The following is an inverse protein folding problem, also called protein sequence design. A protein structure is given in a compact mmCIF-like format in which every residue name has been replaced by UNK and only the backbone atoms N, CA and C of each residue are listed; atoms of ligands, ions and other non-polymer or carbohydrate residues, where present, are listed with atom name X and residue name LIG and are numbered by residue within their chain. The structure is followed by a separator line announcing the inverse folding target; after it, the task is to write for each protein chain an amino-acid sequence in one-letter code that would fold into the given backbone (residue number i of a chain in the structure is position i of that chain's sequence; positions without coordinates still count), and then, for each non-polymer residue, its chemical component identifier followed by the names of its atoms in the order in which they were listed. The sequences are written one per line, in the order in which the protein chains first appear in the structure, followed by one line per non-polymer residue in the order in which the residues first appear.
data_IF_048648926982
#
_entry.id   IF_048648926982
#
_cell.length_a   1.000
_cell.length_b   1.000
_cell.length_c   1.000
_cell.angle_alpha   90.00
_cell.angle_beta   90.00
_cell.angle_gamma   90.00
#
_symmetry.space_group_name_H-M   'P 1'
#
loop_
_entity.id
_entity.type
_entity.pdbx_description
1 polymer ?
#
# COMPACT_ATOMS: atom_id res chain seq x y z
N UNK A 1 -7.46 4.22 -0.62
CA UNK A 1 -8.51 4.66 0.56
C UNK A 1 -8.81 4.00 1.53
N UNK A 2 -8.79 2.76 1.63
CA UNK A 2 -9.35 1.64 2.63
C UNK A 2 -8.33 1.74 3.93
N UNK A 3 -6.97 2.31 3.93
CA UNK A 3 -5.82 2.76 4.84
C UNK A 3 -6.49 3.76 5.97
N UNK A 4 -6.97 5.03 5.97
CA UNK A 4 -7.52 5.75 6.30
C UNK A 4 -8.43 5.64 7.71
N UNK A 5 -9.20 4.29 6.99
CA UNK A 5 -10.01 4.02 8.38
C UNK A 5 -9.32 3.70 9.60
N UNK A 6 -8.85 2.35 9.32
CA UNK A 6 -7.65 2.03 10.30
C UNK A 6 -7.02 2.87 11.27
N UNK A 7 -6.35 4.10 10.48
CA UNK A 7 -5.04 4.84 10.92
C UNK A 7 -6.12 6.03 12.08
N UNK A 8 -6.97 6.45 11.56
CA UNK A 8 -7.95 7.43 12.14
C UNK A 8 -8.68 6.87 12.99
N UNK A 9 -9.40 6.11 12.66
CA UNK A 9 -10.65 5.35 13.62
C UNK A 9 -10.24 4.15 14.12
N UNK A 10 -9.49 3.59 14.43
CA UNK A 10 -9.05 2.21 15.08
C UNK A 10 -7.35 2.40 15.49
N UNK A 11 -7.10 3.86 16.02
CA UNK A 11 -5.75 3.76 16.81
C UNK A 11 -5.42 2.75 18.21
N UNK A 12 -6.41 1.78 18.43
CA UNK A 12 -6.10 0.91 19.53
C UNK A 12 -5.67 -0.59 19.21
N UNK A 13 -6.11 -0.70 17.87
CA UNK A 13 -6.18 -1.78 17.40
C UNK A 13 -4.72 -2.14 16.58
N UNK A 14 -4.15 -2.57 17.23
CA UNK A 14 -2.21 -3.05 16.84
C UNK A 14 -2.84 -3.49 15.38
N UNK A 15 -3.53 -4.40 14.97
CA UNK A 15 -3.78 -4.97 13.46
C UNK A 15 -4.11 -4.32 12.47
N UNK A 16 -5.56 -3.60 13.12
CA UNK A 16 -5.79 -2.48 12.14
C UNK A 16 -4.69 -1.69 11.83
N UNK A 17 -4.09 -0.72 12.77
CA UNK A 17 -3.14 0.06 12.86
C UNK A 17 -1.63 -0.39 11.96
N UNK A 18 -1.03 -1.68 12.14
CA UNK A 18 -0.18 -2.58 11.12
C UNK A 18 -0.56 -2.60 9.95
N UNK A 19 -1.75 -3.16 9.26
CA UNK A 19 -2.00 -2.86 7.85
C UNK A 19 -2.47 -1.73 7.07
N UNK A 20 -2.88 -0.62 8.17
CA UNK A 20 -3.52 0.57 7.76
C UNK A 20 -2.15 1.06 7.45
N UNK A 21 -1.03 1.39 7.50
CA UNK A 21 0.64 1.85 7.97
C UNK A 21 1.00 1.31 6.87
N UNK A 22 0.86 -0.11 6.25
CA UNK A 22 1.42 -0.51 5.03
C UNK A 22 0.59 0.02 3.78
N UNK A 23 -1.02 -0.07 4.03
CA UNK A 23 -2.04 0.25 2.64
C UNK A 23 -1.73 1.75 2.62
N UNK A 24 -1.28 2.44 3.39
CA UNK A 24 -0.94 3.89 3.37
C UNK A 24 0.07 4.24 2.74
N UNK A 25 1.44 3.51 2.47
CA UNK A 25 2.67 3.51 2.09
C UNK A 25 2.29 2.84 0.47
N UNK A 26 1.39 1.66 0.29
CA UNK A 26 1.11 1.31 -0.82
C UNK A 26 0.40 2.79 -1.93
N UNK A 27 -0.85 3.11 -1.15
CA UNK A 27 -1.57 4.26 -1.59
C UNK A 27 -0.64 5.47 -2.31
N UNK A 28 0.14 5.39 -1.60
CA UNK A 28 1.41 6.72 -1.85
C UNK A 28 1.80 6.54 -2.99
N UNK A 29 2.05 5.34 -2.95
CA UNK A 29 3.03 4.53 -4.42
C UNK A 29 2.25 4.62 -5.54
N UNK A 30 1.25 4.20 -5.28
CA UNK A 30 0.05 3.92 -6.60
C UNK A 30 -0.14 5.69 -7.03
N UNK A 31 -0.23 6.42 -6.31
CA UNK A 31 -0.57 7.86 -6.96
C UNK A 31 0.43 8.39 -7.25
N UNK A 32 2.08 8.38 -6.97
CA UNK A 32 3.47 9.07 -7.40
C UNK A 32 3.24 8.10 -8.79
N UNK A 33 3.14 6.77 -9.13
CA UNK A 33 3.22 5.85 -10.26
C UNK A 33 2.38 6.56 -11.46
N UNK A 34 1.02 6.89 -10.93
CA UNK A 34 -0.49 7.31 -11.51
C UNK A 34 0.29 8.66 -11.78
N UNK A 35 1.00 9.93 -11.70
CA UNK A 35 1.81 10.51 -12.26
C UNK A 35 3.05 10.34 -13.42
N UNK A 36 3.21 8.90 -13.64
CA UNK A 36 4.37 8.77 -14.76
C UNK A 36 3.57 8.67 -16.25
N UNK A 37 1.89 9.08 -16.23
CA UNK A 37 1.70 9.00 -17.15
C UNK A 37 1.73 10.40 -18.07
N UNK A 38 2.30 11.03 -17.61
CA UNK A 38 2.90 12.68 -17.78
C UNK A 38 3.33 12.60 -18.96
N UNK A 39 4.42 11.65 -18.87
CA UNK A 39 5.75 11.28 -19.85
C UNK A 39 5.45 10.60 -20.79
N UNK A 40 5.59 10.81 -22.21
CA UNK A 40 5.11 10.01 -23.56
C UNK A 40 5.70 9.03 -23.63
N UNK A 41 5.02 8.01 -23.77
CA UNK A 41 5.40 6.81 -24.13
C UNK A 41 6.52 6.01 -23.32
N UNK A 42 7.35 6.09 -22.62
CA UNK A 42 7.92 5.67 -21.07
C UNK A 42 7.54 5.64 -20.40
N UNK A 43 6.29 6.58 -19.67
CA UNK A 43 5.91 6.74 -18.64
C UNK A 43 4.63 5.81 -18.80
N UNK A 44 3.98 5.37 -19.69
CA UNK A 44 3.14 4.31 -20.00
C UNK A 44 3.82 3.11 -19.57
N UNK A 45 5.06 2.23 -20.12
CA UNK A 45 5.16 1.04 -19.98
C UNK A 45 5.84 1.00 -18.63
N UNK A 46 6.04 1.80 -17.62
CA UNK A 46 6.18 1.96 -16.49
C UNK A 46 5.46 1.66 -15.66
N UNK A 47 4.24 2.90 -16.14
CA UNK A 47 3.30 2.78 -15.48
C UNK A 47 2.32 1.33 -15.29
N UNK A 48 2.13 1.09 -16.34
CA UNK A 48 1.72 -0.54 -16.63
C UNK A 48 2.59 -1.30 -15.62
N UNK A 49 3.43 -1.91 -15.62
CA UNK A 49 4.31 -2.38 -15.04
C UNK A 49 4.32 -2.12 -13.52
N UNK A 50 4.33 -1.19 -13.17
CA UNK A 50 4.69 -0.56 -11.72
C UNK A 50 2.71 -0.69 -11.21
N UNK A 51 2.05 -0.30 -11.73
CA UNK A 51 0.52 -0.94 -11.38
C UNK A 51 0.59 -2.24 -11.12
N UNK A 52 0.63 -3.12 -12.39
CA UNK A 52 0.26 -4.33 -11.85
C UNK A 52 1.16 -5.09 -10.52
N UNK A 53 2.00 -4.63 -10.26
CA UNK A 53 3.09 -5.10 -8.97
C UNK A 53 2.60 -4.75 -7.95
N UNK A 54 1.76 -3.21 -7.79
CA UNK A 54 1.35 -2.72 -6.55
C UNK A 54 -0.09 -3.14 -6.27
N UNK A 55 -1.01 -3.68 -7.84
CA UNK A 55 -2.09 -4.19 -7.82
C UNK A 55 -2.15 -5.62 -7.03
N UNK A 56 -0.99 -6.37 -7.35
CA UNK A 56 -0.92 -8.18 -6.44
C UNK A 56 -0.64 -7.87 -5.57
N UNK A 57 0.30 -6.93 -4.85
CA UNK A 57 0.23 -6.32 -3.58
C UNK A 57 -0.49 -6.19 -2.73
N UNK A 58 -1.40 -5.37 -3.38
CA UNK A 58 -2.88 -4.71 -2.59
C UNK A 58 -3.81 -6.09 -2.72
N UNK A 59 -3.67 -6.83 -3.54
CA UNK A 59 -4.43 -8.35 -3.50
C UNK A 59 -3.87 -9.41 -2.12
N UNK A 60 -2.66 -9.37 -2.58
CA UNK A 60 -2.18 -10.38 -1.47
C UNK A 60 -2.37 -9.82 0.19
N UNK A 61 -2.56 -8.23 0.25
CA UNK A 61 -2.50 -7.91 1.53
C UNK A 61 -4.32 -7.83 2.14
N UNK A 62 -4.82 -7.86 1.13
CA UNK A 62 -6.44 -8.30 1.40
C UNK A 62 -6.40 -9.56 2.27
N UNK A 63 -6.09 -10.41 1.05
CA UNK A 63 -5.90 -11.97 1.04
C UNK A 63 -5.42 -12.43 2.91
N UNK A 64 -4.32 -11.53 3.51
CA UNK A 64 -3.83 -11.75 4.58
C UNK A 64 -4.51 -11.10 5.56
N UNK A 65 -5.07 -9.54 5.20
CA UNK A 65 -6.05 -9.29 6.29
C UNK A 65 -6.71 -9.96 6.73
N UNK A 66 -7.76 -10.95 5.70
CA UNK A 66 -9.07 -11.67 5.59
C UNK A 66 -8.22 -12.53 6.41
N UNK A 67 -7.44 -13.15 6.40
CA UNK A 67 -6.96 -14.81 7.35
C UNK A 67 -5.92 -14.34 8.43
N UNK A 68 -6.16 -12.95 9.17
CA UNK A 68 -6.08 -12.59 10.10
C UNK A 68 -4.56 -12.46 10.47
N UNK A 69 -3.64 -12.73 9.51
CA UNK A 69 -2.08 -12.71 9.69
C UNK A 69 -1.40 -11.01 9.51
N UNK A 70 -0.73 -11.02 10.47
CA UNK A 70 0.27 -9.78 10.24
C UNK A 70 1.29 -10.29 9.12
N UNK A 71 1.14 -9.79 8.13
CA UNK A 71 2.04 -9.69 6.55
C UNK A 71 3.14 -8.32 6.81
N UNK A 72 4.17 -9.04 7.05
CA UNK A 72 5.52 -7.90 6.44
C UNK A 72 5.50 -7.96 4.83
N UNK A 73 4.94 -6.66 4.36
CA UNK A 73 4.67 -6.58 2.80
C UNK A 73 6.21 -6.40 2.37
N UNK A 74 6.84 -7.27 1.31
CA UNK A 74 8.52 -6.98 0.75
C UNK A 74 8.22 -5.65 0.63
N UNK A 75 9.41 -4.97 1.06
CA UNK A 75 9.49 -3.70 0.78
C UNK A 75 8.94 -2.76 0.98
N UNK A 76 7.45 -2.61 1.37
CA UNK A 76 6.97 -1.65 2.07
C UNK A 76 6.97 -1.28 3.27
N UNK A 77 6.89 -2.85 4.33
CA UNK A 77 7.33 -2.62 5.43
C UNK A 77 8.28 -2.03 6.46
N UNK A 78 9.49 -1.94 5.55
CA UNK A 78 10.77 -1.21 6.37
C UNK A 78 9.85 0.17 6.00
N UNK A 79 9.04 1.13 5.36
CA UNK A 79 8.92 1.98 5.46
C UNK A 79 7.92 2.51 6.22
N UNK A 80 6.65 1.57 5.91
CA UNK A 80 5.84 1.34 6.81
C UNK A 80 5.12 1.71 8.29
N UNK A 81 6.64 0.89 8.79
CA UNK A 81 6.91 0.35 10.14
C UNK A 81 7.83 1.75 10.92
N UNK A 82 8.38 2.81 10.10
CA UNK A 82 8.36 4.11 10.27
C UNK A 82 7.39 4.88 10.68
N UNK A 83 6.65 4.81 10.13
CA UNK A 83 5.02 5.75 10.18
C UNK A 83 4.76 5.52 11.31
N UNK A 84 4.81 7.22 12.14
CA UNK A 84 4.18 7.55 13.56
C UNK A 84 2.87 8.00 12.99
N UNK A 85 1.51 7.69 13.75
CA UNK A 85 0.72 8.57 13.32
C UNK A 85 -0.08 8.67 14.92
#
# INVERSE_FOLDING_TARGET
MLCFVPLFLKRDNRFAQFHGRQGLILFILELAVSMLKVVPFLGNIIFILAWAILGVFSLLAIIKVLMNEYWEMPVIYPIASKVTL
#
